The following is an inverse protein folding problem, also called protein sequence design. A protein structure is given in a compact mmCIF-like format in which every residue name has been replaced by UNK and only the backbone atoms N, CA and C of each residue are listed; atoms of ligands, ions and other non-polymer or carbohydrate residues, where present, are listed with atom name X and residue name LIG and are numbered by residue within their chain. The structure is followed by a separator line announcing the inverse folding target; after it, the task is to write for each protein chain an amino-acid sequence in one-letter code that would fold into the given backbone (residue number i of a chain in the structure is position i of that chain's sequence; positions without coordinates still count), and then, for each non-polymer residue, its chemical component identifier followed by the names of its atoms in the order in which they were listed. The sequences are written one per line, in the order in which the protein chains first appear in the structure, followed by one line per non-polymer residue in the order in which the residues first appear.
data_IF_746041560592
#
_entry.id   IF_746041560592
#
_cell.length_a   1.000
_cell.length_b   1.000
_cell.length_c   1.000
_cell.angle_alpha   90.00
_cell.angle_beta   90.00
_cell.angle_gamma   90.00
#
_symmetry.space_group_name_H-M   'P 1'
#
loop_
_entity.id
_entity.type
_entity.pdbx_description
1 polymer ?
#
# COMPACT_ATOMS: atom_id res chain seq x y z
N UNK A 1 -13.85 -5.36 13.38
CA UNK A 1 -13.42 -3.73 14.22
C UNK A 1 -13.09 -3.02 13.45
N UNK A 2 -13.77 -1.88 13.92
CA UNK A 2 -13.77 -0.72 13.11
C UNK A 2 -12.36 0.33 13.14
N UNK A 3 -11.96 0.42 11.93
CA UNK A 3 -10.55 1.48 11.77
C UNK A 3 -10.60 2.88 12.22
N UNK A 4 -12.11 3.40 12.26
CA UNK A 4 -12.65 4.43 14.08
C UNK A 4 -12.10 4.43 14.84
N UNK A 5 -12.18 3.38 15.52
CA UNK A 5 -11.46 2.66 16.94
C UNK A 5 -9.96 2.85 16.91
N UNK A 6 -9.42 2.42 16.08
CA UNK A 6 -8.02 2.05 16.21
C UNK A 6 -7.43 4.08 16.21
N UNK A 7 -8.16 4.64 15.41
CA UNK A 7 -7.91 5.97 14.88
C UNK A 7 -8.14 7.13 16.19
N UNK A 8 -8.87 6.64 17.31
CA UNK A 8 -9.31 7.65 18.24
C UNK A 8 -8.10 7.80 19.27
N UNK A 9 -7.09 7.11 19.36
CA UNK A 9 -5.91 7.59 19.98
C UNK A 9 -4.71 8.31 19.23
N UNK A 10 -4.63 8.55 17.86
CA UNK A 10 -4.53 9.63 16.77
C UNK A 10 -4.73 10.17 16.43
N UNK A 11 -6.52 10.98 16.77
CA UNK A 11 -7.59 11.78 15.89
C UNK A 11 -6.72 12.97 15.76
N UNK A 12 -6.43 13.93 16.60
CA UNK A 12 -5.98 15.07 17.07
C UNK A 12 -4.63 15.08 15.95
N UNK A 13 -4.15 14.16 15.72
CA UNK A 13 -2.31 14.16 15.03
C UNK A 13 -2.90 13.98 13.37
N UNK A 14 -4.25 13.07 13.15
CA UNK A 14 -4.77 12.95 12.24
C UNK A 14 -5.33 14.37 11.34
N UNK A 15 -5.85 14.77 11.78
CA UNK A 15 -6.55 15.94 11.97
C UNK A 15 -5.22 17.21 11.70
N UNK A 16 -4.12 17.40 12.32
CA UNK A 16 -2.85 18.03 11.99
C UNK A 16 -2.22 17.70 10.80
N UNK A 17 -1.93 16.19 10.65
CA UNK A 17 -1.41 15.65 9.22
C UNK A 17 -2.57 16.49 8.37
N UNK A 18 -3.54 16.47 8.01
CA UNK A 18 -4.14 16.97 7.08
C UNK A 18 -3.92 18.55 6.85
N UNK A 19 -3.91 19.63 8.12
CA UNK A 19 -3.89 20.07 8.21
C UNK A 19 -2.35 21.12 7.35
N UNK A 20 -1.26 19.95 7.96
CA UNK A 20 0.04 19.74 6.88
C UNK A 20 -0.30 19.40 5.57
N UNK A 21 -0.66 18.37 5.80
CA UNK A 21 -0.83 18.03 3.83
C UNK A 21 -1.09 19.30 3.50
N UNK A 22 -2.53 19.54 3.63
CA UNK A 22 -2.98 20.86 2.80
C UNK A 22 -2.09 22.25 2.68
N UNK A 23 -1.13 22.68 3.81
CA UNK A 23 -0.53 23.83 4.23
C UNK A 23 1.05 23.33 2.62
N UNK A 24 1.67 22.33 2.92
CA UNK A 24 2.67 21.72 1.95
C UNK A 24 2.16 21.46 0.65
N UNK A 25 1.16 21.30 0.07
CA UNK A 25 0.35 21.39 -1.15
C UNK A 25 0.31 23.10 -1.51
N UNK A 26 0.12 24.35 -0.99
CA UNK A 26 0.42 25.15 -1.86
C UNK A 26 0.96 25.53 -3.00
N UNK A 27 1.03 25.80 -4.32
CA UNK A 27 1.59 26.21 -5.46
C UNK A 27 1.12 27.17 -5.80
N UNK A 28 1.77 28.26 -6.11
CA UNK A 28 1.49 29.39 -7.20
C UNK A 28 0.38 29.12 -9.07
N UNK A 29 1.36 27.68 -8.76
CA UNK A 29 0.96 26.98 -10.43
C UNK A 29 -0.59 26.31 -9.80
N UNK A 30 -1.50 26.87 -10.97
CA UNK A 30 -2.91 26.59 -10.49
C UNK A 30 -3.07 25.00 -10.65
N UNK A 31 -2.25 24.03 -11.62
CA UNK A 31 -2.90 23.08 -12.40
C UNK A 31 -2.50 21.83 -10.95
N UNK A 32 -1.08 22.30 -10.54
CA UNK A 32 -0.72 21.92 -9.35
C UNK A 32 -1.50 21.53 -8.28
N UNK A 33 -2.33 22.92 -7.16
CA UNK A 33 -3.70 22.55 -7.05
C UNK A 33 -4.55 21.99 -6.99
N UNK A 34 -5.11 22.04 -8.05
CA UNK A 34 -6.47 21.27 -8.59
C UNK A 34 -5.98 19.77 -8.50
N UNK A 35 -4.90 18.84 -9.11
CA UNK A 35 -4.41 17.90 -9.14
C UNK A 35 -4.39 17.12 -7.88
N UNK A 36 -3.91 17.80 -6.86
CA UNK A 36 -3.57 17.47 -5.72
C UNK A 36 -4.92 17.40 -4.53
N UNK A 37 -5.52 18.42 -4.62
CA UNK A 37 -6.76 18.79 -4.29
C UNK A 37 -7.61 17.42 -4.66
N UNK A 38 -8.00 17.16 -6.16
CA UNK A 38 -8.99 16.51 -6.66
C UNK A 38 -8.54 14.69 -6.13
N UNK A 39 -7.43 14.77 -5.71
CA UNK A 39 -6.67 13.29 -5.35
C UNK A 39 -6.56 13.19 -3.82
N UNK A 40 -7.06 14.34 -2.99
CA UNK A 40 -7.38 14.37 -1.70
C UNK A 40 -8.51 14.23 -1.32
N UNK A 41 -9.45 15.18 -2.12
CA UNK A 41 -10.90 14.94 -1.88
C UNK A 41 -11.31 13.59 -2.43
N UNK A 42 -11.00 12.25 -3.19
CA UNK A 42 -11.13 11.54 -3.75
C UNK A 42 -10.72 10.43 -2.08
N UNK A 43 -10.42 10.74 -1.04
CA UNK A 43 -10.56 10.68 0.53
C UNK A 43 -8.96 9.86 1.08
N UNK A 44 -9.80 8.17 1.35
CA UNK A 44 -8.80 7.29 1.76
C UNK A 44 -8.38 7.27 2.91
N UNK A 45 -8.10 5.49 3.52
CA UNK A 45 -7.93 5.29 4.74
C UNK A 45 -7.22 5.97 5.43
N UNK A 46 -6.31 6.06 5.24
CA UNK A 46 -4.58 7.16 5.42
C UNK A 46 -3.74 6.07 6.30
N UNK A 47 -3.66 4.76 6.11
CA UNK A 47 -3.13 3.76 7.00
C UNK A 47 -1.68 4.15 7.16
N UNK A 48 -0.91 4.41 5.99
CA UNK A 48 0.72 4.64 6.28
C UNK A 48 1.12 5.70 7.17
N UNK A 49 0.37 7.10 7.20
CA UNK A 49 0.40 8.45 8.09
C UNK A 49 -0.23 7.79 9.72
N UNK A 50 -0.92 6.90 9.44
CA UNK A 50 -2.10 6.86 10.88
C UNK A 50 -0.69 5.56 11.23
N UNK A 51 0.11 4.72 10.50
CA UNK A 51 1.35 3.74 11.04
C UNK A 51 2.33 4.56 11.96
N UNK A 52 2.42 5.50 11.00
CA UNK A 52 3.80 6.46 11.43
C UNK A 52 3.48 6.84 13.14
N UNK A 53 2.33 7.41 12.74
CA UNK A 53 1.61 8.47 14.26
C UNK A 53 1.74 6.94 15.34
N UNK A 54 0.96 5.95 14.98
CA UNK A 54 1.06 5.29 15.96
C UNK A 54 2.23 4.35 16.54
N UNK A 55 3.44 4.26 15.63
CA UNK A 55 5.08 3.82 16.02
C UNK A 55 5.47 4.92 16.62
N UNK A 56 5.53 6.21 16.44
CA UNK A 56 5.99 7.39 17.53
C UNK A 56 5.32 7.72 18.46
N UNK A 57 4.18 7.26 18.96
CA UNK A 57 3.23 7.38 20.15
C UNK A 57 3.61 5.72 21.09
N UNK A 58 3.84 4.66 20.26
CA UNK A 58 4.54 3.15 20.65
C UNK A 58 5.73 3.49 21.75
N UNK A 59 6.69 4.59 20.94
CA UNK A 59 8.15 5.13 21.80
C UNK A 59 8.10 6.30 22.36
N UNK A 60 6.50 6.75 22.75
CA UNK A 60 6.73 8.22 23.58
C UNK A 60 7.43 9.11 23.18
N UNK A 61 7.07 9.13 21.66
CA UNK A 61 8.02 10.48 21.16
C UNK A 61 7.30 11.65 21.50
N UNK A 62 8.06 12.83 22.03
CA UNK A 62 7.37 13.81 22.42
C UNK A 62 7.17 15.27 21.43
N UNK A 63 8.05 14.91 20.67
CA UNK A 63 8.26 16.24 19.44
C UNK A 63 6.91 15.96 18.59
N UNK A 64 7.10 16.92 17.20
CA UNK A 64 5.93 17.01 15.90
C UNK A 64 6.18 16.83 14.93
N UNK A 65 7.47 16.44 14.43
CA UNK A 65 8.26 16.05 13.49
C UNK A 65 7.43 14.69 13.01
N UNK A 66 6.53 13.95 13.55
CA UNK A 66 5.76 12.95 13.24
C UNK A 66 4.71 13.44 12.33
N UNK A 67 3.77 14.65 12.46
CA UNK A 67 3.06 15.17 11.71
C UNK A 67 3.91 15.39 9.87
N UNK A 68 5.07 16.00 10.15
CA UNK A 68 5.37 16.28 8.85
C UNK A 68 6.27 15.04 8.17
N UNK A 69 6.59 14.09 8.79
CA UNK A 69 6.85 12.32 8.35
C UNK A 69 5.31 12.13 7.66
N UNK A 70 4.22 11.83 8.46
CA UNK A 70 3.38 11.44 8.23
C UNK A 70 2.69 12.03 6.85
N UNK A 71 2.78 13.01 6.42
CA UNK A 71 2.41 13.97 5.90
C UNK A 71 3.78 13.52 4.20
N UNK A 72 5.00 13.64 4.66
CA UNK A 72 5.58 13.08 3.52
C UNK A 72 5.34 12.05 3.19
N UNK A 73 4.81 10.85 4.44
CA UNK A 73 4.87 9.22 3.77
C UNK A 73 3.89 9.88 3.03
N UNK A 74 2.53 10.16 3.27
CA UNK A 74 1.30 10.79 2.12
C UNK A 74 1.53 10.71 0.98
N UNK A 75 2.67 11.85 1.05
CA UNK A 75 2.70 12.34 -0.49
C UNK A 75 3.59 11.52 -1.42
N UNK A 76 4.92 10.92 -0.67
CA UNK A 76 5.03 9.90 -1.38
C UNK A 76 4.09 8.52 -1.54
N UNK A 77 3.06 8.48 -1.17
CA UNK A 77 1.94 7.29 -1.33
C UNK A 77 1.16 7.94 -2.60
N UNK A 78 1.08 9.13 -2.56
CA UNK A 78 -0.04 9.97 -3.30
C UNK A 78 0.39 10.11 -4.58
N UNK A 79 1.70 10.46 -4.48
CA UNK A 79 3.23 10.33 -5.81
C UNK A 79 2.76 8.96 -6.34
N UNK A 80 2.85 7.90 -6.12
CA UNK A 80 3.26 6.50 -6.77
C UNK A 80 1.30 6.05 -6.93
N UNK A 81 0.50 6.80 -6.59
CA UNK A 81 -0.74 6.62 -7.30
C UNK A 81 -0.92 7.43 -8.08
N UNK A 82 -0.23 8.75 -8.74
CA UNK A 82 -0.67 9.41 -9.50
C UNK A 82 0.48 8.11 -10.96
N UNK A 83 1.42 7.96 -10.62
CA UNK A 83 2.30 7.36 -11.65
C UNK A 83 1.78 5.73 -12.11
N UNK A 84 1.34 5.31 -10.92
CA UNK A 84 0.32 4.04 -11.28
C UNK A 84 -0.93 4.02 -12.17
N UNK A 85 -1.98 5.37 -12.18
CA UNK A 85 -2.77 5.65 -12.71
C UNK A 85 -2.69 6.04 -14.04
N UNK A 86 -1.48 6.55 -14.44
CA UNK A 86 -0.64 6.54 -16.25
C UNK A 86 -0.11 5.06 -16.38
N UNK A 87 0.80 4.40 -15.50
CA UNK A 87 1.44 3.37 -15.96
C UNK A 87 0.30 2.30 -16.36
N UNK A 88 -0.70 2.01 -15.52
CA UNK A 88 -1.54 0.90 -15.58
C UNK A 88 -2.85 1.22 -16.31
N UNK A 89 -2.87 2.45 -17.20
CA UNK A 89 -4.13 2.87 -17.90
C UNK A 89 -5.40 2.83 -17.49
N UNK A 90 -5.61 3.20 -15.93
CA UNK A 90 -6.68 3.04 -15.29
C UNK A 90 -7.36 4.24 -15.07
N UNK A 91 -8.76 3.50 -15.60
CA UNK A 91 -9.97 5.11 -15.76
C UNK A 91 -10.70 5.42 -14.50
N UNK A 92 -10.67 4.56 -13.55
CA UNK A 92 -11.05 4.98 -12.48
C UNK A 92 -10.44 3.82 -10.67
N UNK A 93 -10.69 5.35 -9.94
CA UNK A 93 -9.83 5.23 -8.58
C UNK A 93 -10.60 5.32 -7.31
N UNK A 94 -11.22 4.28 -6.74
CA UNK A 94 -12.65 4.51 -5.43
C UNK A 94 -13.82 5.20 -5.95
N UNK A 95 -14.00 4.87 -7.25
CA UNK A 95 -15.38 4.79 -7.68
C UNK A 95 -15.39 6.45 -8.63
N UNK A 96 -14.24 7.07 -8.88
CA UNK A 96 -13.94 8.41 -9.36
C UNK A 96 -12.95 8.42 -10.17
N UNK A 97 -13.00 9.21 -11.62
CA UNK A 97 -12.24 9.10 -12.64
C UNK A 97 -10.77 9.55 -11.80
N UNK A 98 -9.95 8.44 -13.02
CA UNK A 98 -8.44 8.86 -12.61
C UNK A 98 -8.09 10.45 -12.93
N UNK A 99 -6.90 10.54 -11.83
CA UNK A 99 -6.02 12.31 -12.05
C UNK A 99 -6.03 11.93 -13.85
N UNK A 100 -5.65 11.43 -14.42
CA UNK A 100 -4.58 11.38 -16.20
C UNK A 100 -5.95 11.19 -16.86
N UNK A 101 -7.39 10.33 -16.46
CA UNK A 101 -8.33 10.56 -17.31
C UNK A 101 -9.01 11.93 -17.59
N UNK A 102 -8.90 12.70 -16.08
CA UNK A 102 -9.41 14.51 -15.77
C UNK A 102 -8.51 14.99 -16.41
N UNK A 103 -7.31 15.13 -15.99
CA UNK A 103 -6.36 15.85 -16.52
C UNK A 103 -5.16 15.49 -17.20
N UNK A 104 -5.29 14.27 -17.64
CA UNK A 104 -4.31 14.01 -19.10
C UNK A 104 -2.84 13.31 -18.08
N UNK A 105 -2.22 12.31 -18.99
CA UNK A 105 -1.01 11.59 -18.44
C UNK A 105 0.06 12.71 -17.91
N UNK A 106 0.11 13.33 -19.15
CA UNK A 106 1.23 14.82 -18.35
C UNK A 106 0.73 15.91 -16.94
N UNK A 107 -0.38 15.67 -16.83
CA UNK A 107 -0.56 16.72 -15.77
C UNK A 107 -0.04 15.41 -14.35
N UNK A 108 -0.78 14.24 -14.93
CA UNK A 108 -0.41 13.28 -13.56
C UNK A 108 0.78 12.85 -13.21
N UNK A 109 1.73 12.53 -14.03
CA UNK A 109 3.39 12.53 -14.01
C UNK A 109 3.55 14.04 -13.15
N UNK A 110 3.33 14.89 -13.67
CA UNK A 110 4.84 16.73 -13.52
C UNK A 110 3.89 16.34 -11.79
N UNK A 111 2.83 16.40 -11.73
CA UNK A 111 1.87 16.64 -10.33
C UNK A 111 2.86 15.44 -9.42
N UNK A 112 2.54 14.27 -9.92
CA UNK A 112 3.28 13.52 -8.83
C UNK A 112 4.39 13.61 -8.77
N UNK A 113 5.53 13.94 -9.83
CA UNK A 113 6.81 14.41 -9.40
C UNK A 113 6.83 15.83 -8.90
N UNK A 114 5.99 16.67 -8.47
CA UNK A 114 6.23 17.96 -7.50
C UNK A 114 5.66 17.61 -6.28
N UNK A 115 4.48 16.56 -6.11
CA UNK A 115 4.71 15.48 -4.60
C UNK A 115 5.71 14.65 -4.25
N UNK A 116 6.53 14.40 -5.32
CA UNK A 116 7.74 13.54 -4.93
C UNK A 116 8.69 14.81 -4.15
N UNK A 117 9.05 15.51 -5.01
CA UNK A 117 9.95 16.93 -5.17
C UNK A 117 9.39 17.59 -3.33
N UNK A 118 8.31 17.85 -3.37
CA UNK A 118 7.73 18.53 -2.39
C UNK A 118 7.73 17.52 -0.47
N UNK A 119 7.85 16.28 -0.91
CA UNK A 119 8.20 15.38 -0.02
C UNK A 119 9.86 15.29 0.90
N UNK A 120 10.71 15.44 -0.28
CA UNK A 120 11.85 15.90 -0.35
C UNK A 120 12.01 16.64 0.78
N UNK A 121 11.69 18.16 -0.29
CA UNK A 121 11.92 19.17 0.74
C UNK A 121 11.71 19.57 2.68
N UNK A 122 10.66 18.82 2.59
CA UNK A 122 10.05 18.29 4.10
C UNK A 122 11.13 17.29 4.84
N UNK A 123 11.26 16.51 4.13
CA UNK A 123 12.73 15.53 4.72
C UNK A 123 13.83 16.30 5.24
N UNK A 124 14.06 17.56 4.18
CA UNK A 124 15.17 18.28 4.16
C UNK A 124 14.73 19.29 6.21
N UNK A 125 13.65 19.56 6.19
CA UNK A 125 13.22 20.39 7.20
C UNK A 125 13.47 19.48 8.06
N UNK A 126 13.02 18.04 8.22
CA UNK A 126 13.22 17.42 9.62
C UNK A 126 14.69 17.59 10.07
N UNK A 127 15.55 17.17 9.29
CA UNK A 127 16.80 17.59 9.15
C UNK A 127 17.89 16.33 10.41
N UNK A 128 17.10 15.20 9.73
CA UNK A 128 17.85 14.34 10.23
C UNK A 128 18.11 12.99 8.64
N UNK A 129 19.19 13.13 8.68
CA UNK A 129 20.18 12.09 7.71
C UNK A 129 19.61 10.38 7.73
N UNK A 130 19.12 9.88 8.66
CA UNK A 130 18.75 8.86 8.65
C UNK A 130 17.29 8.87 8.66
N UNK A 131 16.76 9.68 8.38
CA UNK A 131 15.48 9.65 8.02
C UNK A 131 15.18 9.80 6.58
N UNK A 132 16.05 10.62 5.90
CA UNK A 132 16.56 10.55 4.52
C UNK A 132 16.78 9.78 4.28
N UNK A 133 17.78 8.96 4.13
CA UNK A 133 18.43 7.56 4.27
C UNK A 133 17.36 6.52 3.73
N UNK A 134 16.49 6.73 4.87
CA UNK A 134 15.25 5.30 5.27
C UNK A 134 14.31 5.40 4.16
N UNK A 135 13.79 6.77 3.76
CA UNK A 135 12.76 7.14 2.51
C UNK A 135 13.51 7.14 1.74
N UNK A 136 15.10 8.02 1.22
CA UNK A 136 15.23 7.43 0.07
C UNK A 136 15.25 5.85 -1.01
N UNK A 137 15.94 5.48 0.20
CA UNK A 137 15.85 4.12 0.31
C UNK A 137 14.98 3.64 -0.55
N UNK A 138 13.55 3.70 0.26
CA UNK A 138 12.45 3.10 0.59
C UNK A 138 11.72 3.34 -0.76
N UNK A 139 12.23 4.98 -1.36
CA UNK A 139 11.52 5.69 -2.73
C UNK A 139 12.04 4.26 -3.91
N UNK A 140 12.87 4.50 -3.75
CA UNK A 140 13.99 3.65 -4.86
C UNK A 140 13.38 2.22 -5.30
N UNK A 141 13.20 1.64 -4.09
CA UNK A 141 12.80 0.35 -4.12
C UNK A 141 11.72 -0.25 -4.21
N UNK A 142 11.08 1.04 -4.03
CA UNK A 142 9.08 1.04 -4.56
C UNK A 142 9.20 0.80 -6.11
N UNK A 143 10.34 2.27 -6.77
CA UNK A 143 10.18 2.37 -8.38
C UNK A 143 10.78 0.91 -9.04
N UNK A 144 11.55 0.35 -8.37
CA UNK A 144 11.90 -1.07 -8.35
C UNK A 144 11.15 -2.20 -8.29
N UNK A 145 10.29 -2.21 -7.39
CA UNK A 145 9.10 -2.79 -7.53
C UNK A 145 8.02 -2.49 -8.88
N UNK A 146 7.97 -1.31 -8.79
CA UNK A 146 6.78 -1.15 -9.96
C UNK A 146 7.50 -1.48 -11.10
N UNK A 147 8.60 -1.83 -11.68
CA UNK A 147 9.55 -1.89 -12.82
C UNK A 147 9.52 -3.22 -12.63
N UNK A 148 9.52 -3.89 -12.07
CA UNK A 148 9.65 -5.46 -11.85
C UNK A 148 8.10 -5.71 -11.87
N UNK A 149 7.18 -5.43 -11.40
CA UNK A 149 6.16 -5.88 -11.82
C UNK A 149 5.54 -5.59 -13.52
N UNK A 150 6.02 -4.36 -14.02
CA UNK A 150 5.92 -4.56 -15.29
C UNK A 150 6.55 -5.58 -15.95
N UNK A 151 7.83 -6.01 -15.46
CA UNK A 151 8.47 -7.25 -16.28
C UNK A 151 7.89 -8.66 -15.72
N UNK A 152 6.82 -8.58 -15.30
CA UNK A 152 6.20 -9.64 -14.78
C UNK A 152 4.91 -9.90 -15.02
N UNK A 153 4.06 -8.76 -15.78
CA UNK A 153 2.99 -8.72 -16.68
C UNK A 153 2.54 -9.26 -17.19
N UNK A 154 1.74 -10.38 -17.83
CA UNK A 154 1.46 -11.19 -19.17
C UNK A 154 2.96 -12.42 -18.58
N UNK A 155 3.33 -12.47 -17.50
CA UNK A 155 4.24 -13.89 -16.96
C UNK A 155 3.44 -14.77 -16.51
N UNK A 156 2.93 -15.99 -16.99
CA UNK A 156 2.35 -16.76 -16.28
C UNK A 156 3.37 -18.21 -15.88
N UNK A 157 4.76 -17.80 -16.10
CA UNK A 157 5.70 -18.99 -15.24
C UNK A 157 6.24 -18.37 -13.87
N UNK A 158 5.80 -16.99 -13.32
CA UNK A 158 6.06 -16.60 -12.29
C UNK A 158 6.17 -17.55 -10.99
N UNK A 159 6.73 -17.79 -10.17
CA UNK A 159 6.64 -17.99 -8.49
C UNK A 159 6.16 -17.07 -7.45
N UNK A 160 6.12 -17.96 -6.62
CA UNK A 160 5.30 -17.12 -5.43
C UNK A 160 6.69 -16.19 -4.59
N UNK A 161 7.50 -16.47 -4.89
CA UNK A 161 8.48 -15.86 -3.91
C UNK A 161 9.02 -14.25 -5.47
N UNK A 162 8.75 -14.67 -6.27
CA UNK A 162 8.71 -13.13 -7.32
C UNK A 162 7.85 -12.45 -6.90
N UNK A 163 6.51 -12.86 -6.99
CA UNK A 163 5.34 -12.46 -6.48
C UNK A 163 5.40 -11.35 -5.32
N UNK A 164 6.15 -12.41 -4.23
CA UNK A 164 5.85 -11.88 -3.27
C UNK A 164 7.31 -10.76 -3.39
N UNK A 165 8.19 -10.55 -3.80
CA UNK A 165 9.44 -9.65 -4.10
C UNK A 165 8.01 -8.33 -4.44
N UNK A 166 7.80 -8.19 -5.60
CA UNK A 166 6.54 -7.21 -6.13
C UNK A 166 5.97 -6.72 -5.05
N UNK A 167 5.04 -7.64 -4.57
CA UNK A 167 4.66 -7.16 -3.36
C UNK A 167 5.45 -6.43 -2.10
N UNK A 168 6.77 -6.96 -1.76
CA UNK A 168 7.15 -6.25 -0.75
C UNK A 168 7.81 -5.06 -0.98
N UNK A 169 8.10 -5.16 -2.34
CA UNK A 169 8.79 -3.55 -2.90
C UNK A 169 7.95 -2.45 -3.45
N UNK A 170 6.79 -2.96 -4.01
CA UNK A 170 5.68 -2.04 -4.45
C UNK A 170 4.92 -1.76 -2.87
N UNK A 171 4.28 -2.48 -2.34
CA UNK A 171 3.69 -2.03 -1.36
C UNK A 171 4.00 -2.09 -0.11
N UNK A 172 5.01 -2.98 0.87
CA UNK A 172 5.38 -3.27 2.28
C UNK A 172 5.91 -2.32 2.32
N UNK A 173 6.83 -2.07 1.54
CA UNK A 173 8.53 -1.25 2.00
C UNK A 173 8.28 0.47 2.12
N UNK A 174 6.93 1.06 2.27
CA UNK A 174 6.53 2.35 2.32
C UNK A 174 5.72 2.26 4.03
N UNK A 175 5.16 0.67 4.16
CA UNK A 175 4.86 0.65 5.40
C UNK A 175 5.87 0.30 6.42
N UNK A 176 7.02 -0.14 5.97
CA UNK A 176 8.22 -0.83 6.58
C UNK A 176 8.61 0.70 7.00
N UNK A 177 8.77 1.47 6.01
CA UNK A 177 9.63 3.13 6.33
C UNK A 177 8.75 3.66 7.36
N UNK A 178 7.04 3.88 7.04
CA UNK A 178 6.59 4.42 8.10
C UNK A 178 6.12 4.11 9.70
N UNK A 179 6.50 2.82 9.58
CA UNK A 179 6.82 2.38 11.02
C UNK A 179 8.39 2.70 11.74
N UNK A 180 9.03 2.67 10.70
CA UNK A 180 10.53 2.19 11.36
C UNK A 180 10.89 4.14 11.75
N UNK A 181 10.65 5.08 10.76
CA UNK A 181 10.16 6.32 11.47
C UNK A 181 10.17 6.94 12.50
N UNK A 182 9.20 6.23 12.90
CA UNK A 182 8.16 6.50 14.29
C UNK A 182 9.56 5.85 15.19
N UNK A 183 10.20 4.34 14.92
CA UNK A 183 11.09 4.09 16.18
C UNK A 183 12.57 5.50 16.02
N UNK A 184 12.97 6.04 14.54
CA UNK A 184 13.82 7.02 13.85
C UNK A 184 13.71 8.04 14.94
N UNK A 185 12.33 8.40 15.07
CA UNK A 185 12.33 9.78 16.02
C UNK A 185 11.96 9.81 17.46
N UNK A 186 11.77 8.74 17.56
CA UNK A 186 11.79 8.70 19.45
C UNK A 186 13.06 7.89 19.66
N UNK A 187 14.36 7.75 19.15
CA UNK A 187 15.58 7.56 19.69
C UNK A 187 16.00 6.20 20.21
N UNK A 188 14.78 4.99 19.59
CA UNK A 188 14.60 3.82 20.19
C UNK A 188 15.84 3.21 20.10
N UNK A 189 16.16 2.24 21.19
CA UNK A 189 16.86 0.56 20.76
C UNK A 189 17.08 0.27 19.04
N UNK A 190 17.88 -0.18 18.62
CA UNK A 190 17.58 -1.32 18.04
C UNK A 190 17.15 -2.17 17.68
N UNK A 191 16.66 -2.37 18.51
CA UNK A 191 16.11 -3.85 18.83
C UNK A 191 14.80 -3.44 18.77
N UNK A 192 14.03 -2.31 19.04
CA UNK A 192 12.78 -1.44 18.72
C UNK A 192 12.58 -0.97 17.25
N UNK A 193 13.87 -0.52 16.80
CA UNK A 193 14.02 -0.13 15.26
C UNK A 193 13.34 -0.99 14.47
N UNK A 194 13.78 -2.15 14.54
CA UNK A 194 13.87 -3.32 13.53
C UNK A 194 12.82 -4.30 14.15
N UNK A 195 12.05 -3.96 15.05
CA UNK A 195 10.82 -4.78 15.48
C UNK A 195 9.72 -4.07 14.60
N UNK A 196 9.78 -2.60 14.40
CA UNK A 196 8.67 -1.65 13.98
C UNK A 196 9.02 -1.81 12.10
N UNK A 197 10.01 -2.26 11.68
CA UNK A 197 10.83 -2.12 10.36
C UNK A 197 10.14 -3.81 10.15
N UNK A 198 10.37 -4.84 10.89
CA UNK A 198 9.59 -6.13 10.45
C UNK A 198 8.32 -5.85 10.74
N UNK A 199 7.42 -5.82 11.20
CA UNK A 199 5.88 -5.09 11.58
C UNK A 199 5.34 -4.10 10.14
N UNK A 200 6.09 -3.02 9.69
CA UNK A 200 5.72 -2.55 8.72
C UNK A 200 5.65 -3.66 7.72
N UNK A 201 7.09 -3.86 7.22
CA UNK A 201 6.74 -5.41 6.37
C UNK A 201 6.17 -6.04 6.09
N UNK A 202 5.85 -6.56 7.07
CA UNK A 202 4.97 -7.95 6.98
C UNK A 202 3.73 -7.29 6.80
N UNK A 203 2.80 -6.11 7.93
CA UNK A 203 1.71 -5.60 7.84
C UNK A 203 1.58 -5.02 6.09
N UNK A 204 2.46 -4.69 5.44
CA UNK A 204 2.20 -4.36 3.83
C UNK A 204 2.00 -5.61 3.37
N UNK A 205 2.83 -6.10 3.57
CA UNK A 205 2.66 -7.65 2.95
C UNK A 205 1.23 -8.19 2.97
N UNK A 206 0.42 -8.24 4.03
CA UNK A 206 -0.57 -9.00 4.51
C UNK A 206 -1.80 -8.01 3.96
N UNK A 207 -1.44 -7.13 4.02
CA UNK A 207 -2.59 -6.19 3.05
C UNK A 207 -2.45 -5.99 1.66
N UNK A 208 -1.05 -5.98 1.22
CA UNK A 208 -1.28 -6.56 -0.59
C UNK A 208 -1.87 -7.42 -0.71
N UNK A 209 -1.88 -8.70 0.12
CA UNK A 209 -1.64 -9.67 -0.03
C UNK A 209 -3.86 -10.29 -0.29
N UNK A 210 -4.15 -9.55 0.64
CA UNK A 210 -5.95 -9.13 1.04
C UNK A 210 -6.32 -8.37 -0.14
N UNK A 211 -5.47 -7.51 -1.06
CA UNK A 211 -6.24 -6.26 -1.89
C UNK A 211 -6.34 -7.50 -2.97
N UNK A 212 -5.66 -8.49 -3.26
CA UNK A 212 -5.46 -9.25 -4.56
C UNK A 212 -6.61 -10.40 -4.21
N UNK A 213 -6.70 -10.88 -3.12
CA UNK A 213 -7.65 -11.65 -3.35
C UNK A 213 -8.99 -10.89 -2.83
N UNK A 214 -9.36 -9.44 -3.05
CA UNK A 214 -10.83 -8.88 -3.02
C UNK A 214 -10.94 -8.83 -4.62
N UNK A 215 -9.59 -8.57 -5.02
CA UNK A 215 -9.83 -8.72 -6.86
C UNK A 215 -11.01 -9.50 -7.30
N UNK A 216 -10.34 -10.87 -6.40
CA UNK A 216 -11.14 -12.04 -6.71
C UNK A 216 -12.60 -12.61 -5.92
N UNK A 217 -12.88 -11.71 -5.31
CA UNK A 217 -14.30 -12.44 -4.02
C UNK A 217 -15.07 -12.00 -4.49
N UNK A 218 -15.13 -11.46 -5.78
CA UNK A 218 -16.90 -11.41 -6.42
C UNK A 218 -18.12 -10.80 -6.03
N UNK A 219 -17.92 -10.05 -5.15
CA UNK A 219 -18.31 -8.71 -4.45
C UNK A 219 -18.03 -7.25 -4.95
N UNK A 220 -18.88 -6.59 -5.90
CA UNK A 220 -18.38 -5.35 -6.60
C UNK A 220 -18.67 -3.99 -5.41
N UNK A 221 -19.09 -3.94 -4.72
CA UNK A 221 -19.77 -2.63 -4.18
C UNK A 221 -18.98 -1.94 -3.25
N UNK A 222 -18.28 -2.05 -3.33
CA UNK A 222 -17.59 -1.21 -2.53
C UNK A 222 -16.24 -0.98 -2.66
N UNK A 223 -14.74 -2.13 -3.46
CA UNK A 223 -13.40 -1.84 -4.12
C UNK A 223 -13.39 -0.76 -4.69
N UNK A 224 -14.00 0.18 -5.70
CA UNK A 224 -14.37 1.34 -6.18
C UNK A 224 -13.20 0.94 -7.52
N UNK A 225 -12.97 0.19 -8.13
CA UNK A 225 -12.14 -0.35 -9.14
C UNK A 225 -13.31 -1.47 -9.60
N UNK A 226 -12.59 -1.99 -11.02
CA UNK A 226 -13.51 -2.95 -11.57
C UNK A 226 -13.35 -4.72 -10.80
N UNK A 227 -13.65 -5.34 -10.34
CA UNK A 227 -13.74 -6.79 -10.49
C UNK A 227 -12.66 -7.07 -11.60
N UNK A 228 -11.52 -7.92 -11.27
CA UNK A 228 -10.65 -8.90 -12.08
C UNK A 228 -9.93 -7.76 -13.13
N UNK A 229 -9.38 -6.25 -12.31
CA UNK A 229 -8.16 -5.32 -12.93
C UNK A 229 -7.21 -6.14 -13.05
N UNK A 230 -6.37 -6.26 -11.89
CA UNK A 230 -5.25 -7.72 -11.97
C UNK A 230 -5.49 -8.30 -13.05
N UNK A 231 -6.71 -9.00 -13.22
CA UNK A 231 -6.39 -9.82 -14.89
C UNK A 231 -6.17 -9.26 -15.43
N UNK A 232 -6.93 -8.44 -15.73
CA UNK A 232 -6.90 -7.31 -16.77
C UNK A 232 -5.91 -6.87 -17.45
N UNK A 233 -5.24 -6.37 -16.62
CA UNK A 233 -3.73 -6.18 -17.11
C UNK A 233 -2.72 -7.26 -16.90
N UNK A 234 -2.94 -8.33 -16.89
CA UNK A 234 -2.09 -9.67 -16.67
C UNK A 234 -1.35 -9.89 -15.52
N UNK A 235 -1.72 -9.18 -14.10
CA UNK A 235 -1.05 -9.47 -13.21
C UNK A 235 -1.08 -10.29 -12.45
N UNK A 236 0.02 -11.72 -12.20
CA UNK A 236 -0.04 -12.81 -11.71
C UNK A 236 0.12 -13.05 -10.36
N UNK A 237 -1.54 -12.67 -10.21
CA UNK A 237 -1.65 -12.80 -8.38
C UNK A 237 -1.69 -13.73 -7.86
N UNK A 238 -1.44 -13.89 -6.31
CA UNK A 238 -1.29 -15.09 -5.76
C UNK A 238 -2.84 -16.42 -5.47
N UNK A 239 -3.44 -15.93 -6.05
CA UNK A 239 -4.52 -16.76 -5.92
C UNK A 239 -4.61 -17.15 -8.00
N UNK A 240 -4.07 -16.42 -8.60
CA UNK A 240 -3.78 -17.43 -10.00
C UNK A 240 -2.53 -17.98 -10.09
N UNK A 241 -1.36 -17.64 -9.19
CA UNK A 241 -0.28 -18.64 -8.98
C UNK A 241 -1.10 -20.10 -8.55
N UNK A 242 -2.05 -20.17 -7.54
CA UNK A 242 -2.32 -21.08 -7.09
C UNK A 242 -3.22 -21.96 -7.59
N UNK A 243 -3.68 -21.69 -8.69
CA UNK A 243 -4.60 -22.55 -9.83
C UNK A 243 -3.68 -22.61 -10.83
N UNK A 244 -2.90 -22.28 -11.40
CA UNK A 244 -2.21 -22.51 -12.17
C UNK A 244 -0.96 -23.67 -11.69
N UNK A 245 -0.65 -24.31 -10.52
CA UNK A 245 -0.04 -25.29 -9.41
C UNK A 245 -0.96 -26.00 -9.19
N UNK A 246 -1.83 -26.15 -9.49
CA UNK A 246 -2.70 -26.81 -8.27
C UNK A 246 -4.14 -27.30 -8.68
N UNK A 247 -4.73 -26.39 -9.98
CA UNK A 247 -5.87 -26.51 -10.56
C UNK A 247 -5.54 -27.48 -11.36
N UNK A 248 -7.04 -28.37 -11.89
CA UNK A 248 -6.83 -29.09 -13.44
C UNK A 248 -6.12 -29.08 -14.55
N UNK A 249 -5.43 -29.66 -15.35
CA UNK A 249 -4.79 -29.14 -16.59
C UNK A 249 -5.57 -28.01 -17.10
N UNK A 250 -6.70 -27.83 -17.20
CA UNK A 250 -7.72 -26.96 -18.11
C UNK A 250 -8.28 -26.09 -17.45
N UNK A 251 -7.74 -26.40 -16.20
CA UNK A 251 -7.83 -24.47 -15.19
C UNK A 251 -6.10 -23.99 -15.37
N UNK A 252 -5.57 -24.54 -14.49
CA UNK A 252 -3.90 -24.12 -15.31
C UNK A 252 -3.86 -23.39 -16.66
N UNK A 253 -4.02 -24.14 -17.97
CA UNK A 253 -4.18 -23.96 -19.08
C UNK A 253 -5.43 -22.37 -19.44
N UNK A 254 -6.37 -22.10 -18.85
CA UNK A 254 -7.33 -20.96 -18.52
C UNK A 254 -6.54 -19.75 -18.24
N UNK A 255 -6.19 -20.11 -16.99
CA UNK A 255 -5.43 -18.88 -16.13
C UNK A 255 -4.09 -18.73 -16.91
N UNK A 256 -3.22 -19.23 -17.09
CA UNK A 256 -1.87 -19.28 -18.28
C UNK A 256 -2.41 -18.22 -19.60
N UNK A 257 -3.53 -18.42 -20.29
CA UNK A 257 -3.98 -17.81 -21.27
C UNK A 257 -4.60 -16.21 -20.78
N UNK A 258 -5.15 -16.50 -19.73
CA UNK A 258 -5.76 -15.22 -19.62
C UNK A 258 -4.93 -14.39 -19.47
N UNK A 259 -4.09 -14.98 -18.87
CA UNK A 259 -3.07 -13.62 -17.76
C UNK A 259 -1.20 -13.32 -19.00
N UNK A 260 -1.54 -14.43 -20.05
CA UNK A 260 -0.85 -14.18 -20.95
C UNK A 260 -1.31 -13.11 -21.74
N UNK A 261 -2.43 -13.02 -22.36
CA UNK A 261 -3.50 -12.39 -23.59
C UNK A 261 -3.91 -11.03 -22.58
N UNK A 262 -3.81 -11.02 -20.97
CA UNK A 262 -4.46 -9.73 -20.06
C UNK A 262 -6.35 -9.64 -21.08
N UNK A 263 -6.90 -8.96 -20.34
CA UNK A 263 -8.87 -8.75 -20.40
C UNK A 263 -9.24 -9.53 -19.72
N UNK A 264 -10.73 -9.16 -19.74
CA UNK A 264 -11.88 -9.86 -18.60
C UNK A 264 -12.44 -10.46 -19.18
N UNK A 265 -12.61 -11.10 -20.40
CA UNK A 265 -13.29 -11.92 -20.84
C UNK A 265 -13.69 -13.26 -20.71
N UNK A 266 -12.07 -13.83 -19.94
CA UNK A 266 -12.58 -15.41 -19.28
C UNK A 266 -12.33 -15.10 -17.51
N UNK A 267 -12.63 -14.21 -17.39
CA UNK A 267 -13.23 -13.27 -15.69
C UNK A 267 -14.10 -14.54 -15.06
N UNK A 268 -15.36 -14.62 -15.23
CA UNK A 268 -15.98 -15.65 -15.19
C UNK A 268 -16.01 -16.86 -14.67
N UNK A 269 -15.10 -17.91 -15.56
CA UNK A 269 -14.37 -19.10 -15.69
C UNK A 269 -13.47 -19.24 -14.62
N UNK A 270 -12.42 -17.91 -14.74
CA UNK A 270 -11.28 -18.30 -13.61
C UNK A 270 -11.80 -17.88 -12.41
N UNK A 271 -12.39 -16.94 -12.10
CA UNK A 271 -13.54 -17.17 -10.55
C UNK A 271 -13.54 -18.30 -10.09
N UNK A 272 -14.69 -19.34 -11.10
CA UNK A 272 -15.22 -20.82 -10.84
C UNK A 272 -13.52 -21.57 -10.61
N UNK A 273 -12.86 -21.63 -11.18
CA UNK A 273 -11.10 -22.35 -10.75
C UNK A 273 -10.36 -21.48 -10.08
N UNK A 274 -10.47 -20.72 -9.58
CA UNK A 274 -10.19 -19.77 -8.08
C UNK A 274 -11.16 -20.48 -6.75
N UNK A 275 -12.25 -20.88 -7.11
CA UNK A 275 -13.01 -20.99 -5.94
C UNK A 275 -12.99 -22.65 -5.77
N UNK A 276 -12.83 -23.62 -7.37
CA UNK A 276 -12.52 -24.46 -6.96
C UNK A 276 -11.26 -25.45 -6.39
N UNK A 277 -10.55 -24.79 -6.72
CA UNK A 277 -9.09 -24.71 -5.86
C UNK A 277 -9.11 -24.25 -4.93
N UNK A 278 -9.77 -23.59 -4.10
CA UNK A 278 -9.75 -22.73 -3.12
C UNK A 278 -8.80 -21.69 -3.04
N UNK A 279 -8.11 -21.28 -4.00
CA UNK A 279 -7.07 -20.42 -4.02
C UNK A 279 -6.90 -19.10 -3.21
N UNK A 280 -8.08 -18.70 -3.07
CA UNK A 280 -8.82 -17.51 -2.27
C UNK A 280 -8.18 -17.93 -0.60
N UNK A 281 -8.37 -19.51 0.18
CA UNK A 281 -8.33 -19.61 1.04
C UNK A 281 -7.09 -19.61 1.24
N UNK A 282 -6.03 -20.29 0.50
CA UNK A 282 -4.46 -20.03 0.59
C UNK A 282 -4.22 -18.96 0.71
N UNK A 283 -4.49 -17.69 -0.09
CA UNK A 283 -4.07 -16.53 -0.22
C UNK A 283 -4.52 -15.92 0.70
N UNK A 284 -5.63 -16.06 1.64
CA UNK A 284 -5.37 -15.45 2.94
C UNK A 284 -4.88 -16.04 4.57
N UNK A 285 -4.52 -17.46 4.34
CA UNK A 285 -3.46 -17.97 5.05
C UNK A 285 -2.16 -17.89 4.94
N UNK A 286 -1.51 -17.23 3.74
CA UNK A 286 -0.61 -16.45 3.46
C UNK A 286 -0.41 -14.89 4.17
N UNK A 287 -1.75 -14.65 3.98
CA UNK A 287 -1.68 -13.08 4.81
C UNK A 287 -1.92 -13.22 6.05
N UNK A 288 -2.76 -14.40 6.86
CA UNK A 288 -3.19 -14.15 8.47
C UNK A 288 -1.20 -14.82 9.00
N UNK A 289 -0.69 -15.86 7.80
CA UNK A 289 0.58 -15.62 8.86
C UNK A 289 1.49 -14.39 8.65
N UNK A 290 1.43 -13.67 7.68
CA UNK A 290 1.95 -12.37 7.49
C UNK A 290 1.65 -11.27 8.48
N UNK A 291 0.41 -11.34 8.75
CA UNK A 291 -0.53 -10.37 9.96
C UNK A 291 0.41 -11.11 11.45
N UNK A 292 0.58 -12.21 11.50
CA UNK A 292 0.87 -13.07 12.89
C UNK A 292 2.46 -12.76 13.05
N UNK A 293 3.63 -12.37 12.02
CA UNK A 293 4.58 -11.92 11.84
C UNK A 293 4.79 -10.65 11.97
N UNK A 294 3.33 -9.79 11.77
CA UNK A 294 3.58 -8.19 12.49
C UNK A 294 3.53 -8.42 13.81
N UNK A 295 2.33 -9.30 14.32
CA UNK A 295 2.38 -9.02 15.36
C UNK A 295 3.70 -9.39 16.30
N UNK A 296 4.22 -10.59 16.18
CA UNK A 296 5.54 -11.13 16.71
C UNK A 296 6.42 -9.86 17.04
N UNK A 297 6.63 -9.19 15.81
CA UNK A 297 7.63 -7.79 15.80
C UNK A 297 7.30 -7.04 16.80
N UNK A 298 6.71 -6.84 17.37
CA UNK A 298 6.35 -6.00 17.97
C UNK A 298 6.32 -6.56 19.75
N UNK A 299 7.04 -7.44 20.21
CA UNK A 299 7.71 -7.52 21.41
C UNK A 299 8.50 -6.69 22.11
N UNK A 300 8.57 -6.25 21.63
CA UNK A 300 9.85 -5.36 22.39
C UNK A 300 9.24 -4.11 22.42
N UNK A 301 8.35 -3.55 21.94
CA UNK A 301 7.61 -2.35 22.31
C UNK A 301 6.81 -2.77 23.80
N UNK A 302 6.85 -1.26 24.42
CA UNK A 302 6.45 -1.22 25.66
C UNK A 302 4.57 -1.90 25.75
N UNK A 303 4.07 -2.15 26.80
CA UNK A 303 2.91 -2.71 26.47
C UNK A 303 1.63 -1.49 26.52
N UNK A 304 1.29 -1.15 25.58
CA UNK A 304 0.40 0.08 25.95
C UNK A 304 -0.74 0.10 25.00
N UNK A 305 -1.59 1.44 24.80
CA UNK A 305 -2.45 1.41 23.96
C UNK A 305 -1.85 1.66 22.63
N UNK A 306 -0.96 2.51 22.12
CA UNK A 306 -0.52 2.53 21.16
C UNK A 306 0.11 1.16 20.22
N UNK A 307 0.63 0.33 21.43
CA UNK A 307 1.37 -1.49 20.61
C UNK A 307 -0.02 -2.21 20.41
N UNK A 308 -1.07 -1.94 21.16
CA UNK A 308 -2.34 -2.63 21.25
C UNK A 308 -3.07 -2.16 19.97
N UNK A 309 -2.78 -0.84 19.72
CA UNK A 309 -3.39 -0.18 18.45
C UNK A 309 -2.97 -0.95 16.85
N UNK A 310 -1.46 -0.90 17.21
CA UNK A 310 -0.49 -1.37 16.17
C UNK A 310 -1.04 -3.19 15.74
N UNK A 311 -1.24 -3.79 17.10
CA UNK A 311 -1.82 -5.34 17.23
C UNK A 311 -3.39 -5.05 15.74
N UNK A 312 -4.03 -4.38 16.59
CA UNK A 312 -5.49 -4.31 16.22
C UNK A 312 -5.51 -3.68 14.24
N UNK A 313 -4.02 -3.07 14.07
CA UNK A 313 -4.46 -2.68 12.61
C UNK A 313 -3.65 -4.06 11.66
N UNK A 314 -2.90 -4.93 12.37
CA UNK A 314 -2.79 -5.87 11.80
C UNK A 314 -3.89 -6.87 11.60
N UNK A 315 -4.76 -6.84 12.30
CA UNK A 315 -6.26 -7.63 12.69
C UNK A 315 -7.00 -7.21 11.31
N UNK A 316 -6.90 -6.08 11.65
CA UNK A 316 -7.78 -4.72 10.38
C UNK A 316 -7.55 -5.25 8.95
N UNK A 317 -5.66 -5.52 9.00
CA UNK A 317 -5.51 -5.72 7.48
C UNK A 317 -6.10 -7.03 7.47
N UNK A 318 -6.45 -8.18 7.55
CA UNK A 318 -6.95 -9.51 6.98
C UNK A 318 -8.09 -9.52 6.80
N UNK A 319 -8.76 -8.68 8.28
CA UNK A 319 -10.66 -9.02 9.04
C UNK A 319 -11.56 -7.83 7.51
N UNK A 320 -10.47 -6.73 7.11
CA UNK A 320 -11.19 -6.16 5.82
C UNK A 320 -12.07 -6.35 5.24
N UNK A 321 -13.53 -6.88 5.11
CA UNK A 321 -14.55 -7.14 3.81
C UNK A 321 -14.76 -5.67 4.13
N UNK A 322 -14.55 -4.64 2.65
CA UNK A 322 -14.56 -4.29 2.31
C UNK A 322 -14.30 -2.64 2.94
#
# INVERSE_FOLDING_TARGET
MNLSAIYSLIASDMQAVDTVIRERLYSDVPLVRQVAEYIIAGGGKRMRPALLLLSSGAVAYPGRQHLELAAVVEFIHTATLLHDDVVDESSLRRGRDTANTEFGNAASVLVGDFLYSRAFQMMVGVGSMRVMQVLADATNIIAEGEVLQLMNCHNADIDVEDYLRVVRYKTAKLFEAAARLGAILGNSSPEIEAGLSAYGMHLGTAFQIVDDVLDYSGEEGEIGKHLGDDLAEGKPTLPLIHVMKNGEPAQAELVRNALEQGGREAFPEIIKAVQATGALGIAMDVAQAEADRAKQALVALPDTNYREALIQLSEFAITRRH
#
